data_IF_913173989075
#
_entry.id   IF_913173989075
#
_cell.length_a   1.000
_cell.length_b   1.000
_cell.length_c   1.000
_cell.angle_alpha   90.00
_cell.angle_beta   90.00
_cell.angle_gamma   90.00
#
_symmetry.space_group_name_H-M   'P 1'
#
loop_
_entity.id
_entity.type
_entity.pdbx_description
1 polymer ?
#
# COMPACT_ATOMS: atom_id res chain seq x y z
N UNK A 1 21.02 9.38 -5.70
CA UNK A 1 21.83 8.10 -5.66
C UNK A 1 21.14 6.93 -5.32
N UNK A 2 20.50 6.11 -6.10
CA UNK A 2 19.54 5.51 -5.95
C UNK A 2 19.34 4.62 -5.08
N UNK A 3 18.55 5.00 -3.62
CA UNK A 3 18.52 3.76 -2.93
C UNK A 3 18.20 2.15 -3.55
N UNK A 4 19.19 1.32 -2.77
CA UNK A 4 18.99 -0.06 -2.96
C UNK A 4 18.50 -0.74 -2.26
N UNK A 5 17.18 -1.11 -2.08
CA UNK A 5 16.35 -1.83 -1.30
C UNK A 5 16.50 -3.71 -1.53
N UNK A 6 17.27 -3.98 -2.49
CA UNK A 6 17.33 -5.57 -2.58
C UNK A 6 17.59 -6.39 -0.96
N UNK A 7 18.24 -5.41 -0.21
CA UNK A 7 18.37 -6.15 1.41
C UNK A 7 17.35 -6.14 2.09
N UNK A 8 16.28 -5.11 2.20
CA UNK A 8 15.19 -4.48 3.02
C UNK A 8 14.08 -5.59 2.85
N UNK A 9 13.57 -5.78 3.99
CA UNK A 9 12.78 -6.89 4.24
C UNK A 9 11.44 -6.59 3.60
N UNK A 10 10.24 -7.09 3.09
CA UNK A 10 8.66 -6.86 3.36
C UNK A 10 8.55 -5.92 3.97
N UNK A 11 8.09 -6.13 5.44
CA UNK A 11 7.69 -5.38 6.48
C UNK A 11 8.19 -4.11 6.76
N UNK A 12 9.63 -3.91 6.13
CA UNK A 12 10.72 -2.64 6.41
C UNK A 12 10.07 -1.55 5.57
N UNK A 13 9.82 -2.65 4.14
CA UNK A 13 9.74 -1.47 2.62
C UNK A 13 8.32 -1.04 3.02
N UNK A 14 7.02 -2.01 3.62
CA UNK A 14 5.38 -1.46 3.57
C UNK A 14 5.42 -0.28 4.65
N UNK A 15 6.28 -0.87 5.81
CA UNK A 15 6.42 0.69 6.76
C UNK A 15 7.06 1.65 6.52
N UNK A 16 8.07 1.86 5.34
CA UNK A 16 8.49 2.80 4.88
C UNK A 16 7.68 3.39 4.50
N UNK A 17 7.37 2.59 3.14
CA UNK A 17 6.39 3.42 1.93
C UNK A 17 5.48 3.83 2.96
N UNK A 18 4.44 3.20 3.58
CA UNK A 18 3.46 3.65 4.46
C UNK A 18 3.64 4.98 5.24
N UNK A 19 4.71 5.01 5.73
CA UNK A 19 4.84 6.57 6.26
C UNK A 19 5.11 7.63 5.12
N UNK A 20 5.90 7.27 4.04
CA UNK A 20 6.34 8.18 3.24
C UNK A 20 4.64 8.79 2.83
N UNK A 21 3.64 7.78 2.39
CA UNK A 21 2.97 8.15 2.19
C UNK A 21 1.69 8.52 2.74
N UNK A 22 1.90 8.53 3.69
CA UNK A 22 1.13 9.23 5.24
C UNK A 22 1.74 10.73 5.12
N UNK A 23 2.90 10.76 5.45
CA UNK A 23 3.50 12.17 5.46
C UNK A 23 2.79 13.32 4.08
N UNK A 24 2.91 12.69 3.09
CA UNK A 24 3.12 13.31 1.70
C UNK A 24 1.08 13.11 1.34
N UNK A 25 0.35 12.69 2.65
CA UNK A 25 -1.46 12.49 1.93
C UNK A 25 -1.66 11.71 0.87
N UNK A 26 -0.48 11.05 0.23
CA UNK A 26 -1.15 10.21 -1.15
C UNK A 26 -2.10 9.29 -0.89
N UNK A 27 -3.20 9.96 -0.86
CA UNK A 27 -4.77 8.92 -1.06
C UNK A 27 -3.97 8.04 -2.14
N UNK A 28 -3.78 8.48 -3.07
CA UNK A 28 -3.37 7.50 -4.38
C UNK A 28 -2.64 6.66 -4.17
N UNK A 29 -1.88 6.18 -3.73
CA UNK A 29 -0.79 5.21 -3.52
C UNK A 29 -1.64 4.41 -2.73
N UNK A 30 -2.41 4.52 -1.69
CA UNK A 30 -3.34 3.82 -0.66
C UNK A 30 -4.38 2.64 -1.57
N UNK A 31 -5.16 3.88 -2.70
CA UNK A 31 -6.11 3.09 -3.52
C UNK A 31 -5.49 2.24 -4.73
N UNK A 32 -4.40 2.97 -5.24
CA UNK A 32 -3.64 1.66 -6.27
C UNK A 32 -3.30 0.54 -5.95
N UNK A 33 -2.56 0.56 -3.86
CA UNK A 33 -2.19 -0.71 -3.30
C UNK A 33 -3.72 -1.77 -3.16
N UNK A 34 -4.67 -0.85 -2.38
CA UNK A 34 -5.82 -1.64 -2.11
C UNK A 34 -6.22 -1.88 -3.95
N UNK A 35 -6.72 -1.88 -5.12
CA UNK A 35 -7.15 -2.10 -6.05
C UNK A 35 -6.48 -3.09 -6.86
N UNK A 36 -5.43 -3.77 -6.30
CA UNK A 36 -4.35 -4.95 -6.83
C UNK A 36 -4.63 -6.05 -5.75
N UNK A 37 -5.63 -5.60 -4.77
CA UNK A 37 -5.55 -6.72 -3.97
C UNK A 37 -7.15 -6.99 -3.99
N UNK A 38 -7.77 -8.68 -4.08
CA UNK A 38 -8.97 -9.34 -4.34
C UNK A 38 -10.05 -8.45 -3.27
N UNK A 39 -9.62 -7.74 -2.54
CA UNK A 39 -10.37 -7.55 -1.16
C UNK A 39 -11.35 -5.72 -2.34
N UNK A 40 -11.16 -5.55 -3.15
CA UNK A 40 -11.03 -4.15 -3.92
C UNK A 40 -11.92 -4.76 -5.29
N UNK A 41 -11.42 -6.38 -5.79
CA UNK A 41 -11.98 -6.79 -6.48
C UNK A 41 -13.81 -7.57 -6.14
N UNK A 42 -13.59 -7.83 -4.81
CA UNK A 42 -14.72 -8.06 -4.51
C UNK A 42 -15.88 -6.72 -4.29
N UNK A 43 -15.35 -5.87 -3.77
CA UNK A 43 -15.73 -4.92 -3.69
C UNK A 43 -16.60 -3.80 -4.46
N UNK A 44 -15.14 -4.15 -5.79
CA UNK A 44 -16.23 -3.70 -7.20
C UNK A 44 -17.43 -4.57 -7.80
N UNK A 45 -17.37 -6.00 -7.58
CA UNK A 45 -18.54 -6.64 -8.32
C UNK A 45 -19.52 -6.39 -7.45
N UNK A 46 -19.80 -6.59 -6.03
CA UNK A 46 -20.55 -5.99 -5.01
C UNK A 46 -21.18 -4.59 -4.80
N UNK A 47 -20.84 -3.90 -6.24
CA UNK A 47 -21.47 -2.48 -6.31
C UNK A 47 -20.87 -1.55 -5.35
N UNK A 48 -20.58 -2.45 -4.13
CA UNK A 48 -19.55 -1.73 -3.37
C UNK A 48 -19.11 0.09 -3.86
N UNK A 49 -18.81 1.04 -3.24
CA UNK A 49 -17.69 1.99 -3.65
C UNK A 49 -16.65 1.90 -2.82
N UNK A 50 -15.56 1.73 -3.19
CA UNK A 50 -13.66 2.20 -2.59
C UNK A 50 -14.10 3.07 -1.67
N UNK A 51 -14.86 4.02 -2.81
CA UNK A 51 -15.05 5.79 -1.21
C UNK A 51 -15.72 5.54 -0.57
N UNK A 52 -16.43 4.54 0.01
CA UNK A 52 -17.11 4.04 1.77
C UNK A 52 -15.86 4.07 2.38
N UNK A 53 -14.70 3.73 1.79
CA UNK A 53 -13.49 3.94 2.70
C UNK A 53 -12.76 4.92 2.73
N UNK A 54 -13.49 5.82 2.37
CA UNK A 54 -13.01 7.68 2.27
C UNK A 54 -13.13 8.66 3.61
N UNK A 55 -13.79 7.69 4.37
CA UNK A 55 -13.83 8.49 6.25
C UNK A 55 -13.11 9.52 6.86
N UNK A 56 -11.89 9.01 6.59
CA UNK A 56 -10.27 9.30 6.86
C UNK A 56 -9.26 8.86 6.24
N UNK A 57 -8.03 9.77 5.83
CA UNK A 57 -6.89 9.59 5.91
C UNK A 57 -6.43 7.73 6.61
N UNK A 58 -6.48 8.26 7.82
CA UNK A 58 -6.26 7.17 9.16
C UNK A 58 -7.20 6.04 8.82
N UNK A 59 -7.72 5.90 8.41
CA UNK A 59 -8.84 4.73 8.26
C UNK A 59 -8.60 4.18 7.57
N UNK A 60 -8.45 4.43 5.88
CA UNK A 60 -7.47 4.46 5.08
C UNK A 60 -6.18 3.36 5.21
N UNK A 61 -4.84 3.91 5.92
CA UNK A 61 -4.19 3.50 6.28
C UNK A 61 -4.18 2.46 7.47
N UNK A 62 -4.88 2.24 7.76
CA UNK A 62 -5.15 1.35 9.18
C UNK A 62 -5.67 -0.22 8.51
N UNK A 63 -7.07 0.51 7.52
CA UNK A 63 -7.62 -0.63 6.87
C UNK A 63 -6.50 -1.58 6.06
N UNK A 64 -5.47 -0.48 5.24
CA UNK A 64 -4.29 -1.08 4.86
C UNK A 64 -3.36 -2.04 5.34
N UNK A 65 -3.16 -1.06 6.53
CA UNK A 65 -1.99 -1.87 7.67
C UNK A 65 -2.60 -3.50 7.96
N UNK A 66 -4.36 -3.81 8.33
CA UNK A 66 -4.64 -4.81 8.58
C UNK A 66 -4.57 -5.62 7.00
N UNK A 67 -4.80 -5.48 5.91
CA UNK A 67 -4.91 -6.11 4.97
C UNK A 67 -3.46 -6.39 4.79
N UNK A 68 -2.38 -5.91 4.81
CA UNK A 68 -0.83 -5.82 4.46
C UNK A 68 -0.27 -6.99 5.59
N UNK A 69 -0.88 -6.71 6.55
CA UNK A 69 -0.38 -7.17 7.72
C UNK A 69 -0.60 -8.89 8.57
N UNK A 70 -1.71 -9.23 8.30
CA UNK A 70 -2.44 -10.12 8.33
C UNK A 70 -2.84 -11.56 7.20
N UNK A 71 -1.27 -11.47 6.80
CA UNK A 71 -1.16 -12.57 5.83
C UNK A 71 -1.91 -12.68 4.42
N UNK A 72 -3.10 -11.96 4.67
CA UNK A 72 -4.45 -12.05 3.01
C UNK A 72 -3.90 -11.52 1.90
N UNK A 73 -2.26 -11.16 1.91
CA UNK A 73 -2.06 -10.87 0.58
C UNK A 73 -0.15 -11.71 0.45
N UNK A 74 -0.11 -12.35 1.39
CA UNK A 74 0.80 -13.52 1.56
C UNK A 74 1.58 -14.06 0.28
N UNK A 75 0.43 -14.00 -0.83
CA UNK A 75 1.08 -15.01 -2.10
C UNK A 75 1.15 -13.63 -2.98
N UNK A 76 0.92 -12.22 -2.41
CA UNK A 76 1.00 -11.08 -3.18
C UNK A 76 2.31 -10.50 -3.01
N UNK A 77 2.77 -10.57 -1.72
CA UNK A 77 4.28 -10.24 -1.02
C UNK A 77 5.43 -9.40 -2.49
N UNK A 78 5.43 -10.76 -3.13
CA UNK A 78 6.53 -10.27 -3.79
C UNK A 78 6.07 -9.07 -4.94
N UNK A 79 4.70 -9.30 -5.29
CA UNK A 79 4.31 -7.86 -6.47
C UNK A 79 4.14 -6.59 -5.52
N UNK A 80 3.56 -6.60 -4.39
CA UNK A 80 3.56 -5.14 -3.44
C UNK A 80 4.36 -5.05 -3.16
N UNK A 81 6.19 -6.15 -2.99
CA UNK A 81 7.71 -5.31 -2.61
C UNK A 81 8.08 -4.63 -3.50
N UNK A 82 7.56 -4.90 -5.12
CA UNK A 82 8.54 -3.72 -6.33
C UNK A 82 7.54 -3.07 -6.39
N UNK A 83 5.94 -2.83 -5.83
CA UNK A 83 5.45 -1.84 -5.75
C UNK A 83 6.34 -0.99 -4.52
N UNK A 84 6.24 -1.00 -3.24
CA UNK A 84 7.00 -0.36 -2.29
C UNK A 84 8.51 0.26 -2.81
N UNK A 85 9.28 -0.37 -3.15
CA UNK A 85 10.86 -0.36 -4.00
C UNK A 85 10.33 0.61 -5.06
N UNK A 86 9.25 0.49 -5.83
CA UNK A 86 9.75 2.07 -6.89
C UNK A 86 8.88 3.00 -6.02
N UNK A 87 7.88 3.07 -5.51
CA UNK A 87 7.42 3.94 -4.70
C UNK A 87 8.38 5.08 -3.76
N UNK A 88 9.41 4.01 -2.73
CA UNK A 88 10.69 4.34 -1.76
C UNK A 88 11.47 5.08 -2.82
N UNK A 89 12.02 4.57 -4.24
CA UNK A 89 13.04 4.79 -5.08
C UNK A 89 12.38 6.34 -5.54
N UNK A 90 11.03 6.74 -6.08
CA UNK A 90 10.63 7.78 -6.47
C UNK A 90 10.72 8.80 -5.93
N UNK A 91 9.95 8.84 -4.23
CA UNK A 91 9.63 9.43 -3.43
C UNK A 91 10.49 10.15 -2.45
N UNK A 92 11.95 9.02 -1.76
CA UNK A 92 12.79 9.27 -0.73
C UNK A 92 13.33 10.03 -0.91
N UNK A 93 13.69 10.66 -2.20
CA UNK A 93 14.74 11.74 -2.39
C UNK A 93 14.41 13.18 -2.18
N UNK A 94 13.22 13.11 -1.52
CA UNK A 94 12.35 14.76 -2.09
C UNK A 94 12.10 15.33 -0.15
#
# INVERSE_FOLDING_TARGET
MTKDFSNTSYEDLKSQAFTLAEKRHDLGFFYDLLRHTPAAAAAADEGGSMGDLSGSIVELIEASKELFGSGKVAEMQPLFRARFEEYLTKYSEQ
#
